data_IF_591757835380
#
_entry.id   IF_591757835380
#
_cell.length_a   1.000
_cell.length_b   1.000
_cell.length_c   1.000
_cell.angle_alpha   90.00
_cell.angle_beta   90.00
_cell.angle_gamma   90.00
#
_symmetry.space_group_name_H-M   'P 1'
#
loop_
_entity.id
_entity.type
_entity.pdbx_description
1 polymer ?
#
# COMPACT_ATOMS: atom_id res chain seq x y z
N UNK A 1 19.57 3.02 -36.38
CA UNK A 1 18.30 3.08 -35.30
C UNK A 1 17.18 4.08 -35.19
N UNK A 2 15.77 3.98 -35.08
CA UNK A 2 15.24 5.21 -35.07
C UNK A 2 15.27 5.92 -33.72
N UNK A 3 15.75 7.16 -33.82
CA UNK A 3 16.15 8.28 -32.86
C UNK A 3 14.78 8.07 -31.78
N UNK A 4 13.63 7.82 -32.14
CA UNK A 4 12.81 7.24 -31.27
C UNK A 4 12.92 6.53 -30.52
N UNK A 5 13.10 5.21 -30.38
CA UNK A 5 13.36 4.23 -30.34
C UNK A 5 14.76 4.59 -29.14
N UNK A 6 15.38 5.43 -29.27
CA UNK A 6 16.59 5.78 -28.69
C UNK A 6 15.46 6.32 -27.11
N UNK A 7 15.14 7.68 -27.62
CA UNK A 7 14.56 8.55 -26.81
C UNK A 7 13.65 7.54 -25.35
N UNK A 8 12.76 7.03 -26.20
CA UNK A 8 11.71 5.78 -25.71
C UNK A 8 12.56 4.42 -24.55
N UNK A 9 14.00 4.44 -25.00
CA UNK A 9 14.66 3.58 -24.00
C UNK A 9 15.55 4.44 -23.37
N UNK A 10 16.12 5.64 -23.72
CA UNK A 10 16.70 6.54 -22.50
C UNK A 10 15.48 6.99 -21.14
N UNK A 11 14.27 7.41 -21.89
CA UNK A 11 13.13 8.11 -20.52
C UNK A 11 12.55 6.44 -19.87
N UNK A 12 12.72 5.61 -20.40
CA UNK A 12 12.41 3.93 -19.85
C UNK A 12 13.67 3.32 -18.62
N UNK A 13 14.99 4.25 -19.09
CA UNK A 13 15.98 3.60 -17.95
C UNK A 13 16.26 5.01 -17.32
N UNK A 14 15.71 5.95 -17.21
CA UNK A 14 15.02 6.97 -16.13
C UNK A 14 14.28 6.54 -15.05
N UNK A 15 13.01 6.27 -15.81
CA UNK A 15 11.88 5.92 -15.03
C UNK A 15 12.24 4.62 -13.86
N UNK A 16 12.63 3.49 -14.88
CA UNK A 16 13.57 2.20 -14.29
C UNK A 16 14.37 2.84 -13.10
N UNK A 17 15.24 3.41 -12.79
CA UNK A 17 16.27 3.92 -11.67
C UNK A 17 14.88 4.78 -10.72
N UNK A 18 14.47 5.45 -10.90
CA UNK A 18 13.12 6.29 -9.75
C UNK A 18 12.72 5.37 -9.30
N UNK A 19 11.56 4.48 -9.87
CA UNK A 19 10.85 3.59 -9.39
C UNK A 19 11.70 2.45 -8.48
N UNK A 20 13.11 2.22 -8.83
CA UNK A 20 13.80 0.91 -7.69
C UNK A 20 14.14 1.53 -6.18
N UNK A 21 14.49 2.74 -6.69
CA UNK A 21 14.33 3.39 -5.08
C UNK A 21 13.11 3.77 -4.57
N UNK A 22 11.97 4.17 -5.28
CA UNK A 22 11.29 4.41 -4.43
C UNK A 22 10.19 2.74 -4.43
N UNK A 23 10.95 1.76 -4.93
CA UNK A 23 10.04 0.35 -4.31
C UNK A 23 10.81 -0.19 -3.45
N UNK A 24 11.81 0.31 -2.94
CA UNK A 24 12.82 -0.08 -2.04
C UNK A 24 12.30 0.82 -0.69
N UNK A 25 11.96 2.09 -0.80
CA UNK A 25 11.73 2.95 0.22
C UNK A 25 10.22 2.66 0.78
N UNK A 26 9.32 1.48 -0.41
CA UNK A 26 7.94 1.97 -0.12
C UNK A 26 7.71 0.36 0.47
N UNK A 27 8.96 -0.26 0.20
CA UNK A 27 9.13 -1.57 0.82
C UNK A 27 9.66 -1.84 2.27
N UNK A 28 10.76 -0.67 2.20
CA UNK A 28 11.06 -0.86 3.62
C UNK A 28 9.89 0.30 4.45
N UNK A 29 9.39 1.09 4.24
CA UNK A 29 8.25 1.29 5.35
C UNK A 29 7.08 0.52 5.30
N UNK A 30 7.08 0.00 4.53
CA UNK A 30 5.93 -1.42 4.48
C UNK A 30 6.23 -2.21 5.63
N UNK A 31 7.22 -2.52 5.39
CA UNK A 31 8.05 -3.55 6.68
C UNK A 31 8.01 -3.26 7.92
N UNK A 32 8.29 -1.71 8.16
CA UNK A 32 8.11 -1.13 9.76
C UNK A 32 7.05 -0.79 9.83
N UNK A 33 6.26 -0.63 9.30
CA UNK A 33 4.87 -0.26 9.30
C UNK A 33 4.00 -2.22 10.23
N UNK A 34 4.86 -2.75 9.03
CA UNK A 34 4.13 -4.63 9.90
C UNK A 34 4.90 -4.57 10.73
N UNK A 35 6.41 -4.38 11.00
CA UNK A 35 6.60 -4.71 12.95
C UNK A 35 5.85 -3.92 13.84
N UNK A 36 5.74 -2.42 13.46
CA UNK A 36 4.93 -1.70 14.39
C UNK A 36 3.51 -2.69 14.69
N UNK A 37 2.63 -2.55 13.75
CA UNK A 37 1.43 -3.04 13.77
C UNK A 37 1.76 -4.53 15.10
N UNK A 38 2.40 -5.45 14.72
CA UNK A 38 2.44 -6.47 15.11
C UNK A 38 3.07 -5.95 16.50
N UNK A 39 4.03 -5.42 16.79
CA UNK A 39 4.20 -5.12 18.15
C UNK A 39 3.16 -4.57 19.22
N UNK A 40 2.13 -3.63 18.31
CA UNK A 40 1.16 -2.86 19.07
C UNK A 40 -0.03 -3.73 19.35
N UNK A 41 -0.31 -5.18 18.80
CA UNK A 41 -0.87 -5.72 18.74
C UNK A 41 -0.18 -6.64 19.77
N UNK A 42 1.30 -7.16 19.94
CA UNK A 42 1.74 -7.94 21.28
C UNK A 42 1.19 -7.05 22.47
N UNK A 43 1.51 -5.85 22.73
CA UNK A 43 1.16 -4.84 23.63
C UNK A 43 -0.33 -5.21 24.14
N UNK A 44 -1.24 -4.70 23.22
CA UNK A 44 -2.55 -4.89 23.58
C UNK A 44 -2.67 -6.42 24.00
N UNK A 45 -2.27 -7.00 23.73
CA UNK A 45 -2.53 -8.34 24.59
C UNK A 45 -2.12 -8.56 25.19
N UNK A 46 -1.03 -8.17 25.62
CA UNK A 46 -0.14 -8.39 27.47
C UNK A 46 -0.83 -7.36 27.78
N UNK A 47 -1.48 -5.89 28.03
CA UNK A 47 -2.56 -5.06 28.62
C UNK A 47 -3.11 -5.53 29.11
N UNK A 48 -4.32 -6.95 27.54
CA UNK A 48 -5.63 -7.27 28.11
C UNK A 48 -5.41 -8.20 29.23
N UNK A 49 -4.37 -9.26 28.83
CA UNK A 49 -3.96 -10.52 29.99
C UNK A 49 -3.74 -9.72 31.37
N UNK A 50 -3.00 -8.91 31.16
CA UNK A 50 -2.28 -7.73 32.93
C UNK A 50 -3.73 -7.28 33.46
N UNK A 51 -4.42 -6.74 32.72
CA UNK A 51 -5.71 -6.19 33.44
C UNK A 51 -7.17 -7.39 33.71
N UNK A 52 -6.95 -8.89 33.18
CA UNK A 52 -7.57 -9.42 33.30
C UNK A 52 -7.48 -10.09 35.07
N UNK A 53 -6.00 -10.06 35.28
CA UNK A 53 -5.39 -10.91 36.33
C UNK A 53 -5.35 -9.92 37.19
N UNK A 54 -4.81 -8.36 36.76
CA UNK A 54 -5.16 -6.99 38.00
C UNK A 54 -7.28 -7.73 38.41
N UNK A 55 -7.99 -8.01 37.81
CA UNK A 55 -9.72 -8.26 37.95
C UNK A 55 -9.62 -9.11 38.83
N UNK A 56 -9.33 -10.17 38.08
CA UNK A 56 -9.22 -11.78 39.12
C UNK A 56 -8.92 -11.50 40.50
N UNK A 57 -7.39 -10.50 40.98
CA UNK A 57 -7.38 -10.73 42.14
C UNK A 57 -7.78 -9.54 42.69
N UNK A 58 -8.61 -8.25 42.30
CA UNK A 58 -9.32 -7.37 43.20
C UNK A 58 -10.57 -7.02 42.31
N UNK A 59 -11.69 -7.68 42.46
CA UNK A 59 -12.75 -7.56 41.79
C UNK A 59 -13.38 -5.70 41.88
N UNK A 60 -13.52 -5.13 43.01
CA UNK A 60 -13.44 -3.75 42.87
C UNK A 60 -13.06 -3.22 41.70
N UNK A 61 -12.13 -3.56 41.44
CA UNK A 61 -10.95 -2.42 40.02
C UNK A 61 -11.92 -2.45 38.79
N UNK A 62 -12.75 -3.68 38.98
CA UNK A 62 -13.52 -3.45 37.46
C UNK A 62 -14.73 -2.98 37.51
N UNK A 63 -15.27 -1.84 38.41
CA UNK A 63 -15.76 -0.72 38.26
C UNK A 63 -16.03 0.38 38.38
N UNK A 64 -14.50 0.37 38.08
CA UNK A 64 -13.91 1.85 37.58
C UNK A 64 -13.76 2.09 36.36
N UNK A 65 -14.44 3.16 35.93
CA UNK A 65 -14.28 3.51 34.37
C UNK A 65 -13.43 3.41 33.76
N UNK A 66 -12.11 3.56 34.21
CA UNK A 66 -10.80 3.81 33.84
C UNK A 66 -10.43 2.29 33.47
N UNK A 67 -11.07 1.25 34.05
CA UNK A 67 -10.52 0.19 33.77
C UNK A 67 -11.30 -0.17 32.74
N UNK A 68 -12.82 -0.22 32.69
CA UNK A 68 -13.47 0.03 31.81
C UNK A 68 -12.85 -0.13 30.19
N UNK A 69 -12.82 1.59 30.42
CA UNK A 69 -11.89 2.18 29.03
C UNK A 69 -10.68 1.69 28.86
N UNK A 70 -9.73 1.07 29.65
CA UNK A 70 -8.80 0.59 28.81
C UNK A 70 -8.74 -0.91 28.47
N UNK A 71 -10.01 -1.49 28.61
CA UNK A 71 -10.86 -3.19 28.04
C UNK A 71 -11.09 -2.21 26.55
N UNK A 72 -11.74 -1.29 26.71
CA UNK A 72 -12.74 -1.04 25.37
C UNK A 72 -11.13 -0.31 24.17
N UNK A 73 -10.15 0.27 25.15
CA UNK A 73 -9.38 1.05 24.08
C UNK A 73 -7.84 -0.10 23.53
N UNK A 74 -7.92 -1.32 24.20
CA UNK A 74 -7.02 -2.24 24.02
C UNK A 74 -7.79 -3.32 23.04
N UNK A 75 -9.38 -3.24 22.69
CA UNK A 75 -10.17 -4.26 21.68
C UNK A 75 -10.06 -3.20 20.57
N UNK A 76 -10.10 -1.85 20.77
CA UNK A 76 -9.90 -0.66 19.45
C UNK A 76 -8.88 -0.96 18.60
N UNK A 77 -7.57 -1.38 19.70
CA UNK A 77 -6.06 -1.63 19.19
C UNK A 77 -6.37 -2.81 17.97
N UNK A 78 -6.65 -3.64 18.72
CA UNK A 78 -6.89 -4.80 17.78
C UNK A 78 -7.81 -5.09 16.28
N UNK A 79 -8.73 -4.09 16.87
CA UNK A 79 -9.57 -4.21 15.71
C UNK A 79 -8.93 -3.17 14.63
N UNK A 80 -8.47 -1.82 15.03
CA UNK A 80 -7.53 -1.00 14.11
C UNK A 80 -6.82 -1.91 12.87
N UNK A 81 -6.14 -3.09 13.57
CA UNK A 81 -5.15 -3.40 12.99
C UNK A 81 -5.77 -4.51 11.75
N UNK A 82 -6.76 -5.38 12.28
CA UNK A 82 -7.88 -5.88 11.02
C UNK A 82 -8.05 -5.00 10.06
N UNK A 83 -8.29 -3.87 10.22
CA UNK A 83 -9.14 -2.68 9.25
C UNK A 83 -7.49 -2.20 8.61
N UNK A 84 -6.62 -2.11 9.07
CA UNK A 84 -5.29 -1.81 8.76
C UNK A 84 -4.87 -2.90 7.40
N UNK A 85 -5.21 -4.18 7.75
CA UNK A 85 -4.74 -5.18 6.81
C UNK A 85 -5.68 -5.13 5.78
N UNK A 86 -7.52 -5.11 6.09
CA UNK A 86 -8.22 -5.25 5.02
C UNK A 86 -8.00 -3.90 4.34
N UNK A 87 -7.53 -2.58 4.69
CA UNK A 87 -7.57 -1.37 3.73
C UNK A 87 -6.05 -1.42 2.95
N UNK A 88 -4.70 -2.27 3.20
CA UNK A 88 -4.14 -2.50 2.96
C UNK A 88 -3.98 -3.57 1.39
N UNK A 89 -4.38 -4.58 1.79
CA UNK A 89 -5.44 -5.77 0.79
C UNK A 89 -6.11 -5.05 -0.58
N UNK A 90 -7.15 -4.35 -0.01
CA UNK A 90 -7.86 -2.99 -1.01
C UNK A 90 -7.24 -2.47 -1.56
N UNK A 91 -6.72 -1.73 -1.16
CA UNK A 91 -4.99 -0.68 -1.58
C UNK A 91 -4.33 -1.15 -2.88
N UNK A 92 -4.04 -2.31 -2.21
CA UNK A 92 -2.87 -3.24 -3.27
C UNK A 92 -3.83 -3.67 -4.68
N UNK A 93 -5.23 -4.68 -4.20
CA UNK A 93 -5.53 -4.80 -5.24
C UNK A 93 -6.87 -3.59 -6.24
N UNK A 94 -6.72 -2.61 -5.84
CA UNK A 94 -6.87 -1.44 -6.48
C UNK A 94 -5.57 -0.69 -7.67
N UNK A 95 -4.44 -0.63 -6.78
CA UNK A 95 -3.35 -0.25 -7.61
C UNK A 95 -2.87 -1.45 -8.84
N UNK A 96 -3.24 -2.48 -8.46
CA UNK A 96 -3.07 -3.87 -9.56
C UNK A 96 -3.87 -3.71 -10.71
N UNK A 97 -5.36 -3.43 -10.55
CA UNK A 97 -6.42 -3.04 -11.80
C UNK A 97 -6.01 -1.63 -12.47
N UNK A 98 -5.55 -0.63 -11.83
CA UNK A 98 -5.14 0.43 -12.25
C UNK A 98 -3.76 -0.01 -13.12
N UNK A 99 -2.79 -0.53 -12.61
CA UNK A 99 -1.96 -0.68 -13.58
C UNK A 99 -1.82 -1.41 -14.88
N UNK A 100 -2.58 -2.47 -14.62
CA UNK A 100 -3.34 -3.31 -15.49
C UNK A 100 -4.60 -2.77 -16.95
N UNK A 101 -4.80 -1.86 -16.37
CA UNK A 101 -5.48 -0.84 -17.40
C UNK A 101 -4.62 0.22 -18.09
N UNK A 102 -3.18 0.96 -17.36
CA UNK A 102 -2.62 1.33 -17.92
C UNK A 102 -1.48 0.69 -18.85
N UNK A 103 -1.84 -0.86 -18.62
CA UNK A 103 -0.69 -1.14 -19.69
C UNK A 103 -1.71 -2.23 -20.88
N UNK A 104 -2.62 -2.62 -20.47
CA UNK A 104 -3.49 -3.05 -21.62
C UNK A 104 -3.76 -1.55 -22.46
N UNK A 105 -3.83 -0.44 -22.26
CA UNK A 105 -3.93 1.23 -23.13
C UNK A 105 -2.10 0.52 -23.70
N UNK A 106 -1.01 1.07 -23.22
CA UNK A 106 0.13 1.07 -24.09
C UNK A 106 0.03 -0.19 -24.59
N UNK A 107 -0.17 -1.33 -24.83
CA UNK A 107 -0.42 -2.48 -25.63
C UNK A 107 -1.33 -1.92 -26.99
N UNK A 108 -2.45 -1.40 -26.47
CA UNK A 108 -3.51 -0.91 -27.58
C UNK A 108 -2.96 0.34 -28.34
N UNK A 109 -2.11 1.13 -27.91
CA UNK A 109 -1.35 2.03 -28.56
C UNK A 109 -0.23 1.58 -29.53
N UNK A 110 0.34 0.53 -28.60
CA UNK A 110 1.75 0.22 -29.35
C UNK A 110 1.05 -0.70 -30.46
N UNK A 111 -0.02 -1.40 -30.40
CA UNK A 111 -0.74 -1.86 -31.77
C UNK A 111 -0.85 -1.03 -33.07
N UNK A 112 -1.64 -0.51 -32.28
CA UNK A 112 -1.99 0.75 -33.32
C UNK A 112 -1.21 1.59 -34.16
N UNK A 113 0.29 1.88 -33.46
CA UNK A 113 1.01 2.37 -34.04
C UNK A 113 2.44 1.89 -35.16
N UNK A 114 2.32 0.49 -34.84
CA UNK A 114 2.81 -1.00 -36.07
C UNK A 114 2.02 -0.82 -36.75
N UNK A 115 0.59 -0.67 -36.57
CA UNK A 115 0.00 -0.94 -37.53
C UNK A 115 -0.41 0.56 -38.31
N UNK A 116 0.62 1.77 -37.93
CA UNK A 116 0.32 2.87 -38.93
C UNK A 116 -1.06 3.57 -39.00
N UNK A 117 -1.48 3.57 -37.73
CA UNK A 117 -2.94 3.93 -37.65
C UNK A 117 -2.72 5.21 -36.28
N UNK A 118 -1.44 5.57 -36.47
CA UNK A 118 -1.22 6.16 -35.27
C UNK A 118 0.20 7.36 -35.89
N UNK A 119 -0.19 8.88 -35.70
CA UNK A 119 1.29 9.51 -36.11
C UNK A 119 1.95 9.66 -34.86
N UNK A 120 3.18 10.16 -34.88
CA UNK A 120 3.70 10.43 -34.08
C UNK A 120 3.69 10.95 -32.81
N UNK A 121 3.18 12.20 -33.33
CA UNK A 121 2.24 13.20 -32.59
C UNK A 121 1.51 12.72 -32.13
N UNK A 122 0.48 12.15 -32.53
CA UNK A 122 -0.85 11.39 -31.69
C UNK A 122 0.17 10.18 -30.56
N UNK A 123 0.81 9.65 -31.02
CA UNK A 123 1.52 8.86 -29.75
C UNK A 123 1.91 9.37 -28.66
N UNK A 124 3.11 10.59 -28.97
CA UNK A 124 3.45 11.14 -28.07
C UNK A 124 2.31 12.11 -27.02
N UNK A 125 0.76 12.55 -27.64
CA UNK A 125 -0.04 13.12 -27.09
C UNK A 125 -0.52 11.89 -25.93
N UNK A 126 -1.27 10.84 -26.69
CA UNK A 126 -1.57 9.53 -25.82
C UNK A 126 -0.33 9.19 -24.57
N UNK A 127 0.44 9.06 -24.89
CA UNK A 127 1.85 8.77 -23.90
C UNK A 127 1.69 9.64 -22.30
N UNK A 128 2.07 10.94 -23.17
CA UNK A 128 1.78 12.32 -22.31
C UNK A 128 0.38 12.67 -21.41
N UNK A 129 -0.50 11.75 -21.67
CA UNK A 129 -1.75 11.78 -21.07
C UNK A 129 -2.02 10.54 -19.97
N UNK A 130 -0.88 9.62 -20.05
CA UNK A 130 -0.94 8.40 -19.37
C UNK A 130 0.03 8.47 -17.94
N UNK A 131 0.76 9.96 -18.37
CA UNK A 131 1.68 10.47 -17.19
C UNK A 131 1.39 11.72 -16.53
#
# INVERSE_FOLDING_TARGET
>A
MNPIIKRLKEKQQQDKRKLKIYTILDNVISFSIIILNISSIAIAIYALVKLIMIAQKDPKTTHSASFVLLIVFAALLVFSFFLTIALSIYKQNSNTAEYQKILNTLYYVQDKFIAKKLTEEQLNQILDALW
#
